data_IF_270497880117
#
_entry.id   IF_270497880117
#
_cell.length_a   1.000
_cell.length_b   1.000
_cell.length_c   1.000
_cell.angle_alpha   90.00
_cell.angle_beta   90.00
_cell.angle_gamma   90.00
#
_symmetry.space_group_name_H-M   'P 1'
#
loop_
_entity.id
_entity.type
_entity.pdbx_description
1 polymer ?
#
# COMPACT_ATOMS: atom_id res chain seq x y z
N UNK A 1 -1.32 3.92 26.66
CA UNK A 1 -2.17 3.19 25.70
C UNK A 1 -2.71 3.83 24.19
N UNK A 2 -2.43 2.89 23.14
CA UNK A 2 -2.56 3.63 21.94
C UNK A 2 -3.94 3.34 21.57
N UNK A 3 -4.32 3.71 21.13
CA UNK A 3 -5.48 2.91 20.36
C UNK A 3 -5.58 3.53 18.58
N UNK A 4 -6.15 2.76 17.69
CA UNK A 4 -6.17 2.48 16.54
C UNK A 4 -8.06 3.13 15.92
N UNK A 5 -7.91 4.05 14.83
CA UNK A 5 -9.38 3.94 14.43
C UNK A 5 -9.33 3.68 12.87
N UNK A 6 -10.59 3.73 12.46
CA UNK A 6 -10.67 3.92 10.88
C UNK A 6 -11.73 4.17 10.25
N UNK A 7 -11.72 5.44 9.24
CA UNK A 7 -12.73 6.05 8.64
C UNK A 7 -12.17 6.80 7.83
N UNK A 8 -12.71 7.99 7.42
CA UNK A 8 -12.85 8.96 6.38
C UNK A 8 -13.40 10.18 6.82
N UNK A 9 -13.07 11.43 5.58
CA UNK A 9 -13.87 12.62 6.17
C UNK A 9 -14.91 12.51 5.80
N UNK A 10 -15.57 11.81 4.89
CA UNK A 10 -16.97 11.19 4.62
C UNK A 10 -17.49 10.59 6.16
N UNK A 11 -17.48 10.10 7.02
CA UNK A 11 -17.50 9.01 8.19
C UNK A 11 -17.47 10.18 9.04
N UNK A 12 -16.89 11.15 8.98
CA UNK A 12 -16.76 12.25 10.35
C UNK A 12 -16.12 11.91 11.89
N UNK A 13 -14.76 11.25 11.02
CA UNK A 13 -13.96 10.31 10.52
C UNK A 13 -14.22 9.10 11.41
N UNK A 14 -14.82 8.55 12.31
CA UNK A 14 -14.52 7.51 12.93
C UNK A 14 -16.21 6.75 12.47
N UNK A 15 -15.30 5.13 12.25
CA UNK A 15 -16.37 3.82 11.38
C UNK A 15 -15.93 3.32 12.83
N UNK A 16 -15.21 2.79 12.90
CA UNK A 16 -14.17 2.27 14.17
C UNK A 16 -13.42 2.81 15.17
N UNK A 17 -13.44 1.96 16.17
CA UNK A 17 -12.32 2.35 17.19
C UNK A 17 -12.20 1.12 18.18
N UNK A 18 -10.35 1.28 17.97
CA UNK A 18 -9.72 -0.21 19.22
C UNK A 18 -10.03 0.30 20.51
N UNK A 19 -11.37 0.23 21.30
CA UNK A 19 -11.22 0.59 22.86
C UNK A 19 -11.15 -0.37 23.72
N UNK A 20 -9.98 -0.90 23.42
CA UNK A 20 -9.38 -2.42 24.04
C UNK A 20 -8.08 -2.87 23.81
N UNK A 21 -7.07 -3.44 24.21
CA UNK A 21 -6.13 -3.77 23.98
C UNK A 21 -6.19 -5.06 22.66
N UNK A 22 -4.84 -4.55 21.69
CA UNK A 22 -4.98 -5.41 20.86
C UNK A 22 -3.40 -5.68 20.59
N UNK A 23 -3.16 -7.23 20.27
CA UNK A 23 -1.68 -7.72 19.76
C UNK A 23 -1.15 -7.21 18.59
N UNK A 24 -2.32 -7.11 17.81
CA UNK A 24 -1.95 -6.98 16.34
C UNK A 24 -1.94 -5.53 15.74
N UNK A 25 -1.18 -4.70 15.28
CA UNK A 25 -1.13 -3.38 14.60
C UNK A 25 -1.54 -2.93 13.55
N UNK A 26 -2.62 -3.77 12.59
CA UNK A 26 -3.58 -3.75 11.85
C UNK A 26 -4.97 -3.46 12.24
N UNK A 27 -5.07 -3.94 13.93
CA UNK A 27 -7.11 -4.33 14.25
C UNK A 27 -6.64 -2.67 14.66
N UNK A 28 -8.22 -2.23 13.27
CA UNK A 28 -8.86 -1.19 13.96
C UNK A 28 -10.02 -0.90 14.55
N UNK A 29 -10.21 -1.82 15.02
CA UNK A 29 -11.05 -2.52 16.40
C UNK A 29 -12.21 -2.36 15.52
N UNK A 30 -13.76 -2.39 17.13
CA UNK A 30 -15.14 -2.69 16.20
C UNK A 30 -15.92 -1.18 15.88
N UNK A 31 -17.18 -1.11 15.41
CA UNK A 31 -18.12 -0.20 14.76
C UNK A 31 -18.57 0.77 16.10
N UNK A 32 -18.37 2.09 15.93
CA UNK A 32 -18.84 2.62 17.18
C UNK A 32 -20.21 2.96 16.99
N UNK A 33 -20.94 2.79 18.59
CA UNK A 33 -22.50 3.11 18.56
C UNK A 33 -23.16 3.80 17.31
N UNK A 34 -24.08 3.24 16.32
CA UNK A 34 -24.26 4.17 15.78
C UNK A 34 -24.49 3.40 14.09
N UNK A 35 -22.83 3.26 13.95
CA UNK A 35 -21.93 2.71 12.83
C UNK A 35 -21.90 0.96 13.03
N UNK A 36 -22.35 0.69 11.37
CA UNK A 36 -22.16 -0.40 10.79
C UNK A 36 -21.21 -0.69 9.63
N UNK A 37 -20.39 -1.70 9.56
CA UNK A 37 -19.45 -2.65 9.10
C UNK A 37 -20.15 -3.23 7.91
N UNK A 38 -19.83 -3.86 6.87
CA UNK A 38 -20.64 -4.53 6.01
C UNK A 38 -19.38 -5.14 5.28
N UNK A 39 -19.19 -6.51 5.55
CA UNK A 39 -17.84 -7.03 4.57
C UNK A 39 -18.25 -7.73 3.44
N UNK A 40 -18.18 -6.94 2.32
CA UNK A 40 -18.33 -7.54 0.49
C UNK A 40 -17.07 -8.42 -0.14
N UNK A 41 -17.75 -9.65 -0.63
CA UNK A 41 -16.32 -10.07 -1.26
C UNK A 41 -16.00 -9.54 -1.89
N UNK A 42 -14.67 -9.53 -2.26
CA UNK A 42 -13.91 -8.96 -3.03
C UNK A 42 -12.66 -9.58 -3.61
N UNK A 43 -12.74 -10.01 -4.94
CA UNK A 43 -10.85 -11.20 -4.91
C UNK A 43 -10.15 -11.67 -4.19
N UNK A 44 -11.21 -12.42 -3.29
CA UNK A 44 -10.62 -13.00 -2.44
C UNK A 44 -10.20 -12.59 -1.37
N UNK A 45 -10.90 -11.20 -0.79
CA UNK A 45 -10.59 -10.31 0.27
C UNK A 45 -12.11 -9.78 0.63
N UNK A 46 -11.86 -8.95 1.74
CA UNK A 46 -13.39 -8.50 1.91
C UNK A 46 -13.29 -6.88 1.90
N UNK A 47 -14.15 -6.26 1.02
CA UNK A 47 -14.02 -4.95 1.14
C UNK A 47 -15.04 -4.26 2.30
N UNK A 48 -14.28 -3.42 3.05
CA UNK A 48 -14.95 -2.72 4.11
C UNK A 48 -15.88 -1.42 3.28
N UNK A 49 -17.08 -1.73 3.72
CA UNK A 49 -18.45 -0.67 3.68
C UNK A 49 -18.71 -0.31 4.79
N UNK A 50 -19.01 1.18 5.07
CA UNK A 50 -19.53 1.88 6.56
C UNK A 50 -21.19 2.28 6.38
N UNK A 51 -21.86 2.42 7.22
CA UNK A 51 -23.22 2.92 7.11
C UNK A 51 -23.48 3.47 8.88
N UNK A 52 -23.87 4.37 8.68
CA UNK A 52 -24.47 5.52 10.13
C UNK A 52 -24.77 6.70 10.17
N UNK A 53 -24.82 7.15 10.99
CA UNK A 53 -25.65 8.79 11.05
C UNK A 53 -24.55 9.64 10.70
N UNK A 54 -22.99 9.52 11.40
CA UNK A 54 -21.91 10.44 11.18
C UNK A 54 -21.37 9.81 9.56
N UNK A 55 -22.12 8.90 8.49
CA UNK A 55 -21.69 8.97 7.24
C UNK A 55 -22.34 10.28 6.79
N UNK A 56 -21.37 10.88 6.00
CA UNK A 56 -22.06 11.81 5.05
C UNK A 56 -23.18 11.31 4.07
N UNK A 57 -23.87 12.20 3.26
CA UNK A 57 -24.99 11.76 2.64
C UNK A 57 -24.77 11.82 1.08
N UNK A 58 -24.13 13.36 0.45
CA UNK A 58 -23.95 13.45 -1.13
C UNK A 58 -22.51 14.35 -0.65
N UNK A 59 -22.16 13.80 -2.24
CA UNK A 59 -21.14 15.31 -2.90
C UNK A 59 -21.43 16.66 -2.79
N UNK A 60 -21.55 17.97 -2.49
CA UNK A 60 -22.01 18.90 -3.40
C UNK A 60 -21.99 19.33 -4.39
N UNK A 61 -23.05 19.27 -5.24
CA UNK A 61 -23.21 19.31 -6.55
C UNK A 61 -22.36 18.80 -7.84
N UNK A 62 -22.44 17.33 -7.05
CA UNK A 62 -21.62 15.95 -7.58
C UNK A 62 -22.41 14.77 -7.67
N UNK A 63 -23.81 14.56 -7.55
CA UNK A 63 -24.60 13.49 -7.66
C UNK A 63 -24.37 12.16 -8.57
N UNK A 64 -23.18 12.05 -9.37
CA UNK A 64 -22.68 10.85 -10.13
C UNK A 64 -21.96 10.53 -9.47
N UNK A 65 -21.44 10.77 -8.67
CA UNK A 65 -19.40 10.84 -7.72
C UNK A 65 -20.69 10.23 -6.29
N UNK A 66 -21.66 11.01 -6.31
CA UNK A 66 -22.63 10.79 -4.68
C UNK A 66 -22.93 9.28 -4.81
N UNK A 67 -23.38 9.03 -6.15
CA UNK A 67 -24.43 7.41 -6.40
C UNK A 67 -22.83 6.51 -5.96
N UNK A 68 -22.14 6.56 -7.06
CA UNK A 68 -20.92 5.50 -7.06
C UNK A 68 -20.33 5.46 -5.80
N UNK A 69 -20.32 6.61 -5.06
CA UNK A 69 -19.87 6.23 -3.54
C UNK A 69 -20.57 5.11 -2.44
N UNK A 70 -22.20 5.02 -2.88
CA UNK A 70 -22.65 4.21 -2.29
C UNK A 70 -22.62 2.85 -2.63
N UNK A 71 -23.68 2.07 -2.13
CA UNK A 71 -24.34 0.73 -2.70
C UNK A 71 -25.72 0.95 -2.55
N UNK A 72 -26.15 -0.26 -3.00
CA UNK A 72 -27.75 -0.02 -2.91
C UNK A 72 -28.72 -0.57 -2.05
N UNK A 73 -27.95 -0.69 -0.46
CA UNK A 73 -27.97 -0.81 1.04
C UNK A 73 -28.04 0.09 1.67
N UNK A 74 -27.12 1.38 0.93
CA UNK A 74 -26.81 2.51 0.87
C UNK A 74 -25.69 2.70 2.48
N UNK A 75 -24.58 1.37 2.09
CA UNK A 75 -22.99 1.43 2.87
C UNK A 75 -22.23 2.13 1.63
N UNK A 76 -21.61 3.17 2.37
CA UNK A 76 -20.68 3.94 1.98
C UNK A 76 -19.31 3.21 1.66
N UNK A 77 -18.49 3.45 0.47
CA UNK A 77 -17.68 2.28 -0.18
C UNK A 77 -16.59 3.24 0.06
N UNK A 78 -15.96 2.91 1.07
CA UNK A 78 -14.04 3.57 1.56
C UNK A 78 -13.38 2.78 0.51
N UNK A 79 -13.24 1.79 -0.19
CA UNK A 79 -12.60 1.44 -0.50
C UNK A 79 -11.15 0.73 0.01
N UNK A 80 -11.28 0.42 1.08
CA UNK A 80 -10.30 -0.52 2.27
C UNK A 80 -11.34 -1.93 2.25
N UNK A 81 -9.89 -2.76 2.15
CA UNK A 81 -10.41 -4.21 2.70
C UNK A 81 -9.56 -4.53 3.99
N UNK A 82 -10.45 -5.41 4.64
CA UNK A 82 -9.89 -6.11 6.15
C UNK A 82 -11.26 -7.35 6.22
N UNK A 83 -10.62 -8.00 7.41
CA UNK A 83 -11.30 -9.58 7.80
C UNK A 83 -11.62 -9.12 9.04
N UNK A 84 -12.26 -10.52 10.06
CA UNK A 84 -12.23 -10.01 11.71
C UNK A 84 -10.92 -10.55 11.78
N UNK A 85 -10.44 -10.39 13.26
CA UNK A 85 -9.42 -10.44 13.65
C UNK A 85 -9.78 -12.58 14.37
N UNK A 86 -10.93 -12.57 14.30
CA UNK A 86 -11.21 -13.64 14.91
C UNK A 86 -12.55 -13.94 14.82
N UNK A 87 -12.98 -14.68 13.43
CA UNK A 87 -14.25 -15.29 12.74
C UNK A 87 -15.36 -15.43 13.72
N UNK A 88 -15.29 -15.77 14.80
CA UNK A 88 -16.10 -16.61 15.64
C UNK A 88 -16.25 -15.83 16.48
N UNK A 89 -15.39 -14.12 16.72
CA UNK A 89 -15.79 -13.36 17.74
C UNK A 89 -15.46 -11.86 17.31
N UNK A 90 -16.49 -11.70 16.66
CA UNK A 90 -16.60 -9.87 16.52
C UNK A 90 -16.05 -8.97 17.14
N UNK A 91 -15.99 -9.00 18.60
CA UNK A 91 -15.93 -8.59 19.15
C UNK A 91 -14.00 -8.18 19.40
N UNK A 92 -13.53 -9.02 18.88
CA UNK A 92 -12.05 -9.04 18.53
C UNK A 92 -11.69 -8.01 17.71
N UNK A 93 -12.38 -7.38 16.82
CA UNK A 93 -12.23 -6.61 15.83
C UNK A 93 -12.34 -6.48 14.83
N UNK A 94 -11.93 -5.46 13.73
CA UNK A 94 -11.32 -5.78 12.60
C UNK A 94 -9.90 -5.69 11.80
N UNK A 95 -9.47 -6.62 11.15
CA UNK A 95 -7.89 -5.93 10.75
C UNK A 95 -7.79 -5.65 9.41
N UNK A 96 -7.28 -4.33 9.46
CA UNK A 96 -7.06 -3.65 7.80
C UNK A 96 -5.83 -4.64 7.31
N UNK A 97 -6.69 -4.60 5.71
CA UNK A 97 -5.90 -5.24 5.03
C UNK A 97 -5.38 -4.65 3.47
N UNK A 98 -5.12 -3.26 3.83
CA UNK A 98 -4.98 -2.48 2.73
C UNK A 98 -6.13 -1.89 1.81
N UNK A 99 -5.58 -1.54 1.04
CA UNK A 99 -6.85 -0.75 -0.18
C UNK A 99 -6.88 -1.68 -1.41
N UNK A 100 -8.59 -1.58 -1.62
CA UNK A 100 -9.01 -2.36 -2.74
C UNK A 100 -8.65 -1.59 -3.56
N UNK A 101 -8.84 -0.40 -4.01
CA UNK A 101 -8.31 0.60 -5.31
C UNK A 101 -6.40 0.35 -5.88
N UNK A 102 -5.94 -0.09 -4.41
CA UNK A 102 -4.56 -0.46 -5.43
C UNK A 102 -4.43 -1.90 -5.69
N UNK A 103 -4.84 -2.91 -5.54
CA UNK A 103 -4.75 -3.80 -6.07
C UNK A 103 -4.66 -4.04 -7.49
N UNK A 104 -4.25 -5.10 -7.63
CA UNK A 104 -4.18 -5.26 -9.87
C UNK A 104 -3.83 -6.20 -9.75
N UNK A 105 -3.98 -7.03 -11.07
CA UNK A 105 -4.17 -8.33 -11.50
C UNK A 105 -2.58 -8.99 -12.27
N UNK A 106 -1.91 -9.78 -12.22
CA UNK A 106 -0.43 -9.81 -13.37
C UNK A 106 -1.36 -10.49 -14.22
N UNK A 107 -0.74 -10.74 -15.15
CA UNK A 107 -0.76 -11.43 -16.70
C UNK A 107 -1.19 -13.02 -16.22
N UNK A 108 -0.60 -13.63 -15.26
CA UNK A 108 -1.35 -15.08 -14.53
C UNK A 108 -2.39 -15.24 -13.82
N UNK A 109 -3.13 -14.08 -13.93
CA UNK A 109 -4.98 -14.05 -13.60
C UNK A 109 -4.90 -13.74 -11.80
N UNK A 110 -3.53 -13.62 -11.27
CA UNK A 110 -3.10 -13.68 -9.92
C UNK A 110 -3.71 -12.49 -9.29
N UNK A 111 -3.66 -12.13 -8.13
CA UNK A 111 -4.28 -10.90 -7.97
C UNK A 111 -3.26 -10.29 -6.40
N UNK A 112 -2.43 -9.17 -6.78
CA UNK A 112 -1.90 -8.45 -5.74
C UNK A 112 -2.39 -7.78 -5.06
N UNK A 113 -2.50 -7.59 -3.57
CA UNK A 113 -2.92 -6.95 -2.47
C UNK A 113 -1.67 -5.74 -2.46
N UNK A 114 -1.26 -4.55 -3.09
CA UNK A 114 -0.30 -4.22 -3.10
C UNK A 114 0.06 -3.37 -1.75
N UNK A 115 -0.74 -2.77 -1.12
CA UNK A 115 -0.79 -2.11 -0.07
C UNK A 115 -0.30 -2.67 1.12
N UNK A 116 -0.24 -4.22 1.23
CA UNK A 116 -0.23 -5.32 2.67
C UNK A 116 1.67 -5.48 1.95
N UNK A 117 1.69 -5.73 0.82
CA UNK A 117 3.52 -6.08 0.35
C UNK A 117 4.04 -4.51 0.22
N UNK A 118 3.97 -3.61 -0.31
CA UNK A 118 4.41 -2.04 0.27
C UNK A 118 4.53 -2.46 1.57
N UNK A 119 3.61 -2.30 2.63
CA UNK A 119 3.58 -2.23 4.05
C UNK A 119 4.87 -3.54 4.62
N UNK A 120 5.20 -4.29 3.98
CA UNK A 120 6.39 -5.68 3.98
C UNK A 120 7.20 -5.49 3.89
N UNK A 121 7.35 -4.92 2.58
CA UNK A 121 8.83 -4.37 2.00
C UNK A 121 9.30 -3.13 2.73
N UNK A 122 7.97 -2.31 3.03
CA UNK A 122 9.16 -0.91 3.70
C UNK A 122 9.52 -0.99 5.37
N UNK A 123 8.68 -1.84 5.66
CA UNK A 123 9.06 -2.63 7.23
C UNK A 123 10.47 -3.15 7.15
N UNK A 124 10.84 -4.16 6.16
CA UNK A 124 12.38 -4.68 5.64
C UNK A 124 13.10 -4.01 5.69
N UNK A 125 12.61 -2.60 4.46
CA UNK A 125 14.17 -1.37 4.10
C UNK A 125 14.13 -0.84 4.91
N UNK A 126 13.32 -0.53 6.61
CA UNK A 126 13.97 0.62 6.74
C UNK A 126 14.97 0.85 7.46
N UNK A 127 15.85 1.54 7.82
CA UNK A 127 15.73 2.78 7.43
C UNK A 127 15.98 3.37 5.97
N UNK A 128 16.65 2.31 5.07
CA UNK A 128 17.03 2.81 3.83
C UNK A 128 16.26 3.29 2.28
N UNK A 129 14.66 2.78 2.98
CA UNK A 129 14.01 3.13 1.91
C UNK A 129 12.70 4.31 2.49
N UNK A 130 12.37 5.62 2.32
CA UNK A 130 11.60 6.62 2.44
C UNK A 130 9.99 5.97 2.50
N UNK A 131 9.78 5.32 1.28
CA UNK A 131 8.68 5.10 0.91
C UNK A 131 8.69 3.63 -0.61
N UNK A 132 8.00 2.67 -0.84
CA UNK A 132 8.03 1.90 -1.61
C UNK A 132 6.61 2.07 -2.38
N UNK A 133 6.75 1.61 -4.02
CA UNK A 133 5.75 1.58 -4.97
C UNK A 133 5.41 0.10 -5.42
N UNK A 134 4.67 -0.44 -5.39
CA UNK A 134 4.38 -1.62 -5.48
C UNK A 134 3.67 -1.37 -7.56
N UNK A 135 4.84 -2.29 -8.35
CA UNK A 135 4.18 -2.56 -9.64
C UNK A 135 4.16 -3.91 -10.26
N UNK A 136 3.16 -4.08 -10.74
CA UNK A 136 2.79 -5.04 -11.94
C UNK A 136 2.02 -5.61 -12.27
N UNK A 137 0.71 -4.65 -12.60
CA UNK A 137 -0.40 -4.71 -13.41
C UNK A 137 0.15 -4.91 -14.56
N UNK A 138 -0.86 -5.72 -15.14
CA UNK A 138 -0.50 -6.65 -16.43
C UNK A 138 0.67 -6.96 -16.63
N UNK A 139 1.53 -7.45 -15.77
CA UNK A 139 3.20 -7.92 -16.03
C UNK A 139 2.99 -9.70 -14.75
N UNK A 140 3.93 -10.38 -15.54
CA UNK A 140 4.25 -11.82 -15.41
C UNK A 140 4.49 -11.55 -13.31
N UNK A 141 4.97 -10.71 -13.20
CA UNK A 141 6.03 -10.75 -11.98
C UNK A 141 5.97 -9.01 -11.39
N UNK A 142 5.44 -9.01 -9.54
CA UNK A 142 5.91 -8.37 -8.95
C UNK A 142 6.86 -7.00 -8.70
N UNK A 143 7.16 -5.97 -9.02
CA UNK A 143 8.41 -4.85 -8.96
C UNK A 143 7.48 -4.27 -7.78
N UNK A 144 9.14 -3.65 -7.11
CA UNK A 144 9.37 -2.45 -6.59
C UNK A 144 9.94 -1.40 -7.05
N UNK A 145 9.53 -0.18 -6.93
CA UNK A 145 10.38 1.35 -6.59
C UNK A 145 10.10 1.51 -5.60
N UNK A 146 11.87 2.41 -5.09
CA UNK A 146 12.26 2.37 -4.17
C UNK A 146 12.32 3.81 -3.89
N UNK A 147 12.10 4.77 -2.90
CA UNK A 147 12.64 5.94 -2.97
C UNK A 147 13.50 5.97 -1.76
N UNK A 148 14.91 6.46 -1.99
CA UNK A 148 15.74 5.75 -0.99
C UNK A 148 16.17 7.57 -0.65
N UNK A 149 16.54 6.97 0.80
CA UNK A 149 17.08 7.72 2.29
C UNK A 149 18.14 7.62 1.84
N UNK A 150 18.98 8.96 2.51
CA UNK A 150 20.37 9.10 2.70
C UNK A 150 20.83 7.70 3.52
N UNK A 151 20.32 7.05 4.25
CA UNK A 151 21.27 5.53 4.56
C UNK A 151 21.30 4.60 3.80
N UNK A 152 20.74 5.11 2.87
CA UNK A 152 20.50 4.12 1.28
C UNK A 152 21.82 4.44 0.77
N UNK A 153 21.79 5.38 0.36
CA UNK A 153 23.19 6.50 -0.08
C UNK A 153 24.12 5.81 0.27
N UNK A 154 24.46 6.14 1.63
CA UNK A 154 25.73 5.91 2.30
C UNK A 154 26.10 4.59 2.23
N UNK A 155 25.35 3.69 1.76
CA UNK A 155 26.17 2.27 1.67
C UNK A 155 26.77 2.31 0.34
N UNK A 156 26.46 3.48 -0.61
CA UNK A 156 27.43 3.73 -2.05
C UNK A 156 28.92 4.57 -1.43
N UNK A 157 28.83 5.26 -0.27
CA UNK A 157 29.23 6.01 -0.23
C UNK A 157 29.27 7.44 -0.72
N UNK A 158 27.67 7.80 -0.79
CA UNK A 158 26.93 8.39 -1.43
C UNK A 158 26.57 9.78 -0.75
N UNK A 159 27.28 10.64 0.44
CA UNK A 159 26.88 11.16 0.99
C UNK A 159 26.64 12.77 0.66
N UNK A 160 26.81 12.90 -0.33
CA UNK A 160 26.46 14.06 -1.02
C UNK A 160 25.26 14.13 -1.94
N UNK A 161 24.69 12.99 -1.81
CA UNK A 161 23.51 12.50 -2.90
C UNK A 161 23.57 12.75 -4.30
N UNK A 162 25.18 12.50 -4.82
CA UNK A 162 25.42 12.61 -6.26
C UNK A 162 24.64 11.68 -7.17
N UNK A 163 24.74 10.62 -6.62
CA UNK A 163 24.18 9.79 -7.56
C UNK A 163 22.85 9.36 -7.56
N UNK A 164 22.61 8.75 -8.80
CA UNK A 164 21.06 8.91 -9.59
C UNK A 164 20.68 7.46 -9.39
N UNK A 165 19.31 7.12 -9.36
CA UNK A 165 18.92 6.00 -8.58
C UNK A 165 19.33 4.39 -9.20
N UNK A 166 19.81 4.56 -11.08
CA UNK A 166 20.42 4.12 -12.03
C UNK A 166 21.54 3.79 -11.09
N UNK A 167 22.74 4.45 -11.01
CA UNK A 167 23.83 4.61 -10.36
C UNK A 167 23.79 3.69 -9.01
N UNK A 168 22.68 4.34 -8.33
CA UNK A 168 22.27 3.41 -6.96
C UNK A 168 22.19 1.85 -7.43
N UNK A 169 21.09 1.53 -7.80
CA UNK A 169 20.93 0.23 -8.38
C UNK A 169 21.95 -0.53 -9.22
N UNK A 170 23.11 -0.39 -9.78
CA UNK A 170 24.35 -0.75 -9.74
C UNK A 170 25.50 -0.63 -8.83
N UNK A 171 25.04 -0.37 -7.47
CA UNK A 171 26.25 -0.35 -6.59
C UNK A 171 26.12 -1.95 -6.19
N UNK A 172 27.38 -2.44 -5.77
CA UNK A 172 27.45 -4.02 -5.52
C UNK A 172 27.07 -4.03 -3.54
N UNK A 173 27.58 -2.81 -3.07
CA UNK A 173 26.73 -3.11 -1.43
C UNK A 173 25.04 -2.59 -1.30
N UNK A 174 24.81 -1.85 -2.31
CA UNK A 174 23.33 -1.96 -2.36
C UNK A 174 22.51 -2.72 -3.26
N UNK A 175 22.75 -3.23 -3.47
CA UNK A 175 22.19 -4.44 -4.43
C UNK A 175 22.22 -6.13 -3.17
N UNK A 176 23.26 -5.62 -2.66
CA UNK A 176 23.43 -6.94 -1.58
C UNK A 176 22.88 -7.00 -0.34
N UNK A 177 22.43 -5.31 -0.04
CA UNK A 177 21.75 -4.92 1.21
C UNK A 177 20.32 -5.20 0.68
N UNK A 178 20.00 -4.60 -0.45
CA UNK A 178 18.44 -5.18 -0.61
C UNK A 178 18.24 -6.21 -0.62
N UNK A 179 19.12 -7.41 -1.24
CA UNK A 179 18.66 -8.35 -1.20
C UNK A 179 18.25 -9.32 0.37
N UNK A 180 19.85 -8.91 0.94
CA UNK A 180 19.48 -9.14 2.43
C UNK A 180 18.45 -9.33 3.43
N UNK A 181 17.91 -7.87 2.70
CA UNK A 181 16.62 -7.48 3.65
C UNK A 181 15.31 -7.65 2.59
N UNK A 182 15.17 -8.23 1.29
CA UNK A 182 13.99 -8.26 1.00
C UNK A 182 13.70 -10.03 0.81
N UNK A 183 14.55 -11.11 0.35
CA UNK A 183 14.58 -12.28 -0.17
C UNK A 183 14.31 -13.06 1.41
N UNK A 184 14.73 -12.70 2.29
CA UNK A 184 13.71 -13.72 3.57
C UNK A 184 12.41 -13.19 3.95
N UNK A 185 11.95 -12.06 3.57
CA UNK A 185 10.62 -11.96 3.69
C UNK A 185 9.86 -12.40 3.34
N UNK A 186 9.91 -12.59 1.35
CA UNK A 186 9.34 -13.74 0.43
C UNK A 186 9.84 -14.82 0.14
N UNK A 187 10.57 -15.78 1.14
CA UNK A 187 10.92 -17.25 1.11
C UNK A 187 9.58 -18.01 1.30
N UNK A 188 9.33 -18.79 0.82
CA UNK A 188 7.85 -19.65 0.06
C UNK A 188 6.78 -18.71 0.00
N UNK A 189 7.16 -17.35 -0.37
CA UNK A 189 5.75 -16.54 -0.73
C UNK A 189 5.37 -16.98 -1.94
N UNK A 190 4.23 -17.37 -2.74
CA UNK A 190 3.29 -16.78 -3.84
C UNK A 190 3.53 -16.41 -4.92
N UNK A 191 3.85 -16.10 -6.15
CA UNK A 191 3.91 -14.91 -7.13
C UNK A 191 3.49 -13.72 -6.53
N UNK A 192 2.14 -13.69 -6.30
CA UNK A 192 1.39 -12.91 -5.45
C UNK A 192 1.97 -12.23 -4.66
N UNK A 193 2.51 -12.64 -3.67
CA UNK A 193 3.06 -12.42 -2.29
C UNK A 193 4.55 -11.99 -2.58
N UNK A 194 5.38 -12.06 -3.23
CA UNK A 194 6.40 -12.05 -3.48
C UNK A 194 7.04 -10.95 -4.54
N UNK A 195 8.10 -9.79 -4.12
CA UNK A 195 8.19 -9.10 -5.28
C UNK A 195 10.04 -9.99 -6.22
N UNK A 196 9.96 -9.47 -6.89
CA UNK A 196 11.15 -10.54 -8.24
C UNK A 196 12.16 -9.23 -8.27
N UNK A 197 11.42 -8.26 -8.58
CA UNK A 197 12.90 -6.82 -9.40
C UNK A 197 12.40 -5.91 -8.59
N UNK A 198 13.64 -5.05 -8.42
CA UNK A 198 13.69 -3.48 -7.61
C UNK A 198 14.09 -2.78 -8.71
N UNK A 199 13.83 -1.52 -8.66
CA UNK A 199 14.16 -0.30 -9.00
C UNK A 199 14.72 0.77 -8.08
N UNK A 200 15.58 1.50 -7.74
CA UNK A 200 15.50 2.96 -7.15
C UNK A 200 15.19 4.00 -7.78
N UNK A 201 14.46 4.87 -7.33
CA UNK A 201 14.11 6.24 -8.11
C UNK A 201 15.27 7.43 -7.68
N UNK A 202 14.97 8.07 -8.85
CA UNK A 202 16.47 9.28 -8.27
C UNK A 202 15.81 10.36 -7.86
N UNK A 203 14.54 10.87 -7.67
CA UNK A 203 13.93 11.69 -7.32
C UNK A 203 13.18 11.58 -5.92
N UNK A 204 13.22 11.98 -4.94
CA UNK A 204 11.84 11.94 -3.94
C UNK A 204 10.36 11.95 -4.49
N UNK A 205 9.70 11.46 -4.08
CA UNK A 205 8.22 11.71 -4.58
C UNK A 205 7.66 13.47 -4.43
N UNK A 206 6.94 13.52 -5.44
CA UNK A 206 6.85 15.09 -5.73
C UNK A 206 5.52 15.54 -5.20
N UNK A 207 5.20 17.05 -4.13
CA UNK A 207 4.19 16.85 -4.05
C UNK A 207 3.56 17.76 -4.98
N UNK A 208 3.82 18.85 -5.47
CA UNK A 208 3.01 19.90 -6.76
C UNK A 208 2.64 18.60 -7.97
N UNK A 209 3.19 17.18 -7.83
CA UNK A 209 2.96 16.69 -9.08
C UNK A 209 1.68 15.81 -8.51
N UNK A 210 1.29 15.89 -7.30
CA UNK A 210 -0.04 14.45 -6.76
C UNK A 210 0.57 13.73 -6.44
N UNK A 211 2.28 13.17 -5.87
CA UNK A 211 2.75 11.77 -5.61
C UNK A 211 2.91 11.51 -4.51
N UNK A 212 2.15 12.88 -3.48
CA UNK A 212 2.23 12.62 -1.98
C UNK A 212 0.58 13.13 -2.28
N UNK A 213 -0.14 12.34 -1.44
CA UNK A 213 -1.55 13.26 -0.95
C UNK A 213 -1.72 14.00 0.13
N UNK A 214 -2.58 14.61 0.45
CA UNK A 214 -2.47 15.61 1.18
C UNK A 214 -2.65 15.17 2.68
N UNK A 215 -2.45 14.14 2.77
CA UNK A 215 -2.47 13.01 4.25
C UNK A 215 -0.95 12.90 4.06
N UNK A 216 0.31 13.55 3.03
CA UNK A 216 1.07 13.28 3.37
C UNK A 216 1.98 11.50 3.50
N UNK A 217 0.48 11.09 2.49
CA UNK A 217 1.57 9.51 1.94
C UNK A 217 1.52 9.21 0.34
N UNK A 218 2.18 8.62 -0.06
CA UNK A 218 3.06 8.56 -1.17
C UNK A 218 1.17 7.83 -1.71
N UNK A 219 0.88 8.28 -2.91
CA UNK A 219 0.25 7.96 -3.77
C UNK A 219 0.70 7.63 -5.06
N UNK A 220 0.70 5.93 -4.51
CA UNK A 220 0.64 4.46 -5.45
C UNK A 220 0.55 5.16 -6.76
N UNK A 221 -0.78 5.29 -7.61
CA UNK A 221 -1.27 5.36 -8.70
C UNK A 221 -0.29 6.76 -9.90
N UNK A 222 -0.40 7.29 -8.42
CA UNK A 222 0.07 8.63 -9.31
C UNK A 222 1.61 7.98 -9.92
N UNK A 223 2.45 7.54 -8.56
CA UNK A 223 3.80 7.81 -9.38
C UNK A 223 3.35 6.48 -9.73
N UNK A 224 2.88 5.72 -10.30
CA UNK A 224 2.88 4.50 -11.50
C UNK A 224 2.70 5.12 -12.98
N UNK A 225 2.11 5.79 -13.03
CA UNK A 225 1.69 7.17 -13.83
C UNK A 225 3.13 7.88 -14.56
N UNK A 226 3.55 9.01 -13.58
CA UNK A 226 4.04 9.70 -13.86
C UNK A 226 5.47 9.35 -14.32
N UNK A 227 5.78 8.00 -13.32
CA UNK A 227 7.18 7.45 -13.49
C UNK A 227 6.91 6.49 -14.66
N UNK A 228 6.35 6.63 -15.13
CA UNK A 228 5.69 5.47 -16.74
C UNK A 228 7.52 4.74 -16.78
N UNK A 229 8.22 6.08 -17.48
CA UNK A 229 9.79 5.10 -17.68
C UNK A 229 10.52 4.30 -16.85
N UNK A 230 10.38 4.42 -15.50
CA UNK A 230 10.85 4.00 -14.37
C UNK A 230 10.33 2.14 -14.12
N UNK A 231 9.04 2.22 -14.38
CA UNK A 231 8.13 1.20 -14.57
C UNK A 231 8.75 0.17 -15.62
N UNK A 232 8.82 0.69 -16.66
CA UNK A 232 9.83 0.03 -18.04
C UNK A 232 10.50 -0.30 -17.66
N UNK A 233 10.98 0.44 -17.31
CA UNK A 233 12.90 0.32 -16.31
C UNK A 233 12.98 -1.31 -15.98
N UNK A 234 12.22 -1.15 -14.41
CA UNK A 234 11.73 -2.65 -13.99
C UNK A 234 11.70 -3.50 -14.51
N UNK A 235 10.80 -3.46 -15.55
CA UNK A 235 10.78 -4.65 -16.27
C UNK A 235 11.67 -5.09 -17.28
N UNK A 236 12.81 -3.92 -17.61
CA UNK A 236 13.76 -4.45 -18.43
C UNK A 236 14.92 -5.38 -18.20
N UNK A 237 15.75 -5.93 -18.55
CA UNK A 237 17.19 -6.11 -18.86
C UNK A 237 18.54 -5.57 -17.99
N UNK A 238 17.59 -4.13 -17.58
CA UNK A 238 19.08 -2.76 -17.28
C UNK A 238 19.56 -3.22 -16.01
N UNK A 239 21.13 -2.92 -16.26
CA UNK A 239 21.80 -3.30 -15.40
C UNK A 239 21.59 -2.68 -13.90
N UNK A 240 20.61 -1.54 -13.81
CA UNK A 240 20.18 -0.62 -12.37
C UNK A 240 19.33 -1.83 -11.31
N UNK A 241 18.76 -2.67 -12.80
CA UNK A 241 17.26 -3.64 -11.46
C UNK A 241 18.03 -4.29 -10.91
N UNK A 242 17.35 -4.59 -9.53
CA UNK A 242 18.02 -5.36 -8.51
C UNK A 242 16.98 -6.64 -8.96
N UNK A 243 17.48 -7.91 -9.22
CA UNK A 243 16.64 -9.14 -9.42
C UNK A 243 17.08 -9.72 -7.76
N UNK A 244 15.56 -10.15 -7.81
CA UNK A 244 15.75 -11.25 -5.98
C UNK A 244 15.46 -12.40 -6.87
N UNK A 245 15.59 -13.59 -5.28
CA UNK A 245 15.59 -14.82 -5.87
C UNK A 245 14.46 -15.50 -5.53
#
# INVERSE_FOLDING_TARGET
FFTTSWGATETSPLITTAHFVTSHPANIGVPVPGAEVKFVPNQGRYELRARGLNVFKEYLDDPERTREAFDEEGFYRLGDAGKLADPNNPSAGIIFDGRVAEDFKLTTGTWVAAGNMRLKALSALTPLAQDVVVAGHNREEVGLMLFPTPALRALAGDTEGKLDGMELGKHPAVRERIRQLLEPIYEGAGSSQRARRVVILSSPPSLDDGEITDKGYVNQRAVLERRAADVERLYSDDASVIRLS
#
